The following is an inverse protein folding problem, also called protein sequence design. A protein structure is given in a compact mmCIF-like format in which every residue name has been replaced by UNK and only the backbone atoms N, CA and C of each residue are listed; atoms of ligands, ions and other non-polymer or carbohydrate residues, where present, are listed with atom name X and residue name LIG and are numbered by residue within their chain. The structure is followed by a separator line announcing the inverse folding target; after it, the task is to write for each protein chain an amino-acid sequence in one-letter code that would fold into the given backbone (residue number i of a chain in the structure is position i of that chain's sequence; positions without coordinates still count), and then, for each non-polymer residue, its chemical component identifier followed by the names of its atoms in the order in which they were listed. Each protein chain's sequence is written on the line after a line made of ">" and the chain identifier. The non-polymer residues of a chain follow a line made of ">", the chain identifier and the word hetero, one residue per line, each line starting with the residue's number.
data_IF_207762712500
#
_entry.id   IF_207762712500
#
_cell.length_a   1.000
_cell.length_b   1.000
_cell.length_c   1.000
_cell.angle_alpha   90.00
_cell.angle_beta   90.00
_cell.angle_gamma   90.00
#
_symmetry.space_group_name_H-M   'P 1'
#
loop_
_entity.id
_entity.type
_entity.pdbx_description
1 polymer ?
#
# COMPACT_ATOMS: atom_id res chain seq x y z
N UNK A 1 15.71 -2.50 -43.11
CA UNK A 1 14.57 -1.08 -43.19
C UNK A 1 13.37 -1.91 -41.93
N UNK A 2 13.48 -1.65 -40.66
CA UNK A 2 12.90 -2.31 -40.02
C UNK A 2 11.37 -1.09 -39.18
N UNK A 3 10.54 -1.01 -40.40
CA UNK A 3 9.83 -0.48 -39.80
C UNK A 3 9.04 -0.66 -38.69
N UNK A 4 9.17 0.69 -37.84
CA UNK A 4 8.44 -0.03 -36.57
C UNK A 4 6.97 0.15 -36.71
N UNK A 5 6.83 -1.21 -35.87
CA UNK A 5 4.95 -1.76 -35.42
C UNK A 5 4.60 -0.93 -33.97
N UNK A 6 4.59 0.40 -33.94
CA UNK A 6 4.28 1.38 -33.09
C UNK A 6 2.56 1.72 -32.99
N UNK A 7 1.94 0.86 -34.03
CA UNK A 7 0.65 1.22 -34.23
C UNK A 7 -0.55 -0.06 -33.35
N UNK A 8 -0.16 -1.08 -33.18
CA UNK A 8 -0.99 -2.14 -32.82
C UNK A 8 -0.93 -2.02 -30.86
N UNK A 9 -0.96 -0.90 -30.20
CA UNK A 9 -0.92 -0.51 -28.60
C UNK A 9 -1.55 0.27 -28.56
N UNK A 10 -2.53 0.63 -29.31
CA UNK A 10 -3.94 1.13 -28.85
C UNK A 10 -4.78 0.90 -27.82
N UNK A 11 -4.22 1.36 -26.74
CA UNK A 11 -5.33 1.61 -25.22
C UNK A 11 -4.55 1.60 -24.14
N UNK A 12 -3.48 2.76 -24.22
CA UNK A 12 -2.39 2.89 -22.68
C UNK A 12 -2.64 4.37 -22.57
N UNK A 13 -2.52 5.00 -21.46
CA UNK A 13 -2.09 6.45 -21.28
C UNK A 13 -0.64 6.61 -21.12
N UNK A 14 -0.30 7.55 -21.66
CA UNK A 14 1.13 8.10 -21.49
C UNK A 14 1.33 9.44 -20.73
N UNK A 15 2.82 9.47 -20.20
CA UNK A 15 3.09 10.82 -19.49
C UNK A 15 4.78 10.92 -19.40
N UNK A 16 4.64 12.36 -19.37
CA UNK A 16 6.37 12.64 -19.12
C UNK A 16 6.95 13.31 -18.03
N UNK A 17 7.82 12.90 -16.96
CA UNK A 17 8.08 13.84 -16.20
C UNK A 17 9.82 14.17 -16.04
N UNK A 18 9.94 15.13 -15.54
CA UNK A 18 11.50 15.91 -15.26
C UNK A 18 12.02 15.13 -14.67
N UNK A 19 13.61 15.61 -14.59
CA UNK A 19 14.30 15.16 -13.10
C UNK A 19 14.44 15.56 -12.09
N UNK A 20 13.06 15.96 -11.86
CA UNK A 20 12.54 16.38 -10.19
C UNK A 20 11.10 15.70 -9.94
N UNK A 21 10.85 14.85 -10.52
CA UNK A 21 9.89 13.64 -10.81
C UNK A 21 8.68 14.52 -10.79
N UNK A 22 8.35 15.90 -11.33
CA UNK A 22 7.35 16.37 -11.76
C UNK A 22 6.57 15.85 -12.85
N UNK A 23 5.12 15.28 -13.02
CA UNK A 23 4.64 15.24 -14.58
C UNK A 23 4.62 16.57 -15.09
N UNK A 24 4.90 16.40 -16.06
CA UNK A 24 4.84 17.82 -17.17
C UNK A 24 3.63 17.56 -17.70
N UNK A 25 3.63 16.08 -18.99
CA UNK A 25 2.82 16.20 -19.81
C UNK A 25 1.58 14.97 -19.10
N UNK A 26 0.18 14.84 -19.67
CA UNK A 26 0.07 13.27 -19.12
C UNK A 26 -1.47 13.45 -20.16
N UNK A 27 -1.79 11.99 -20.82
CA UNK A 27 -3.09 11.93 -21.90
C UNK A 27 -4.24 11.79 -20.43
N UNK A 28 -5.23 12.23 -20.68
CA UNK A 28 -6.58 12.52 -20.22
C UNK A 28 -6.66 11.19 -18.84
N UNK A 29 -6.43 9.97 -18.88
CA UNK A 29 -6.59 9.22 -17.95
C UNK A 29 -5.36 9.07 -16.74
N UNK A 30 -4.46 9.25 -16.85
CA UNK A 30 -3.09 9.36 -16.43
C UNK A 30 -3.44 11.09 -15.30
N UNK A 31 -4.03 12.20 -16.13
CA UNK A 31 -4.27 13.18 -15.74
C UNK A 31 -4.99 13.41 -15.23
N UNK A 32 -6.32 12.41 -14.79
CA UNK A 32 -7.51 12.39 -13.84
C UNK A 32 -7.05 11.82 -13.23
N UNK A 33 -6.13 10.43 -13.13
CA UNK A 33 -5.75 9.99 -11.69
C UNK A 33 -4.75 10.92 -11.02
N UNK A 34 -3.90 11.41 -11.78
CA UNK A 34 -3.02 12.39 -11.05
C UNK A 34 -3.94 13.69 -10.25
N UNK A 35 -4.72 14.01 -10.50
CA UNK A 35 -5.87 15.22 -9.79
C UNK A 35 -6.56 14.95 -9.28
N UNK A 36 -6.81 13.78 -8.80
CA UNK A 36 -7.91 12.90 -8.13
C UNK A 36 -7.04 12.27 -6.53
N UNK A 37 -5.64 11.86 -6.98
CA UNK A 37 -4.33 11.81 -6.15
C UNK A 37 -4.17 13.23 -6.02
N UNK A 38 -4.94 14.02 -5.63
CA UNK A 38 -4.21 15.64 -4.99
C UNK A 38 -2.83 16.49 -5.76
N UNK A 39 -2.59 15.91 -7.05
CA UNK A 39 -1.32 16.38 -7.69
C UNK A 39 -1.91 17.66 -8.86
N UNK A 40 -1.03 18.44 -9.52
CA UNK A 40 -1.34 19.26 -10.65
C UNK A 40 -0.79 18.64 -11.36
N UNK A 41 -1.34 19.35 -12.83
CA UNK A 41 -0.81 18.86 -14.21
C UNK A 41 0.02 20.29 -14.92
N UNK A 42 0.92 20.81 -14.96
CA UNK A 42 2.10 20.22 -14.38
C UNK A 42 2.39 20.50 -12.85
N UNK A 43 3.18 18.80 -12.55
CA UNK A 43 2.82 19.35 -11.00
C UNK A 43 3.92 17.66 -10.64
N UNK A 44 4.22 17.55 -9.25
CA UNK A 44 4.98 16.89 -8.21
C UNK A 44 3.95 15.00 -8.88
N UNK A 45 4.53 13.74 -9.23
CA UNK A 45 4.05 12.63 -9.41
C UNK A 45 3.40 12.39 -8.18
N UNK A 46 1.65 12.77 -8.32
CA UNK A 46 1.35 12.20 -6.83
C UNK A 46 0.71 10.95 -6.97
N UNK A 47 0.74 9.97 -7.89
CA UNK A 47 0.41 8.74 -7.43
C UNK A 47 1.89 7.88 -7.00
N UNK A 48 1.95 7.21 -6.08
CA UNK A 48 3.09 7.14 -5.25
C UNK A 48 3.80 6.12 -5.33
N UNK A 49 2.99 4.95 -6.01
CA UNK A 49 3.61 3.91 -6.72
C UNK A 49 4.33 4.16 -8.27
N UNK A 50 3.86 4.76 -8.33
CA UNK A 50 4.26 5.08 -10.12
C UNK A 50 5.45 6.07 -10.11
N UNK A 51 5.24 6.57 -9.21
CA UNK A 51 6.62 8.07 -8.59
C UNK A 51 7.81 6.88 -8.45
N UNK A 52 7.94 6.06 -7.32
CA UNK A 52 8.31 4.88 -6.89
C UNK A 52 9.08 4.45 -8.50
N UNK A 53 8.52 3.91 -8.89
CA UNK A 53 8.88 3.27 -10.19
C UNK A 53 9.39 4.34 -10.79
N UNK A 54 9.24 5.30 -11.34
CA UNK A 54 10.06 6.79 -11.86
C UNK A 54 11.79 6.88 -10.99
N UNK A 55 11.28 6.91 -10.30
CA UNK A 55 12.86 7.19 -9.34
C UNK A 55 13.32 6.17 -9.29
N UNK A 56 13.24 4.88 -9.11
CA UNK A 56 13.96 3.90 -9.59
C UNK A 56 14.59 3.55 -11.06
N UNK A 57 13.72 3.25 -11.73
CA UNK A 57 14.21 3.93 -13.42
C UNK A 57 15.33 4.83 -13.58
N UNK A 58 15.01 5.93 -13.06
CA UNK A 58 15.97 7.06 -13.37
C UNK A 58 17.12 6.48 -12.74
N UNK A 59 17.58 6.23 -11.27
CA UNK A 59 18.47 5.80 -10.08
C UNK A 59 19.25 5.06 -11.15
N UNK A 60 18.32 3.45 -11.45
CA UNK A 60 19.14 2.22 -12.24
C UNK A 60 19.40 2.74 -13.66
N UNK A 61 19.00 4.09 -14.51
CA UNK A 61 19.28 4.28 -15.86
C UNK A 61 18.82 2.75 -16.80
N UNK A 62 17.72 2.18 -16.34
CA UNK A 62 17.55 1.31 -16.94
C UNK A 62 15.54 1.32 -16.91
N UNK A 63 15.03 0.55 -18.47
CA UNK A 63 13.40 0.64 -18.25
C UNK A 63 12.96 -0.61 -17.08
N UNK A 64 11.97 -0.19 -16.61
CA UNK A 64 10.46 -0.89 -15.75
C UNK A 64 9.64 -1.35 -16.33
N UNK A 65 9.05 -2.16 -16.05
CA UNK A 65 7.88 -2.49 -16.21
C UNK A 65 6.88 -3.65 -15.23
N UNK A 66 6.17 -2.65 -14.80
CA UNK A 66 5.46 -3.45 -13.57
C UNK A 66 3.82 -2.95 -13.00
N UNK A 67 3.61 -3.78 -12.42
CA UNK A 67 2.18 -3.20 -12.05
C UNK A 67 1.93 -2.22 -10.62
N UNK A 68 1.22 -1.60 -10.55
CA UNK A 68 1.00 -0.46 -9.83
C UNK A 68 -0.59 -0.56 -9.63
N UNK A 69 -0.74 0.27 -8.31
CA UNK A 69 -2.06 0.54 -7.67
C UNK A 69 -2.15 2.04 -7.23
N UNK A 70 -3.46 2.14 -7.44
CA UNK A 70 -3.42 3.63 -6.85
C UNK A 70 -4.84 3.89 -6.24
N UNK A 71 -5.03 4.61 -4.90
CA UNK A 71 -6.39 4.63 -4.93
C UNK A 71 -7.02 6.87 -5.01
N UNK A 72 -8.01 6.38 -5.84
CA UNK A 72 -8.19 8.01 -6.44
C UNK A 72 -9.41 8.80 -5.63
N UNK A 73 -9.41 8.20 -4.16
CA UNK A 73 -10.57 8.87 -3.33
C UNK A 73 -11.70 8.24 -3.80
N UNK A 74 -12.26 7.46 -4.51
CA UNK A 74 -13.39 6.55 -5.04
C UNK A 74 -13.18 5.37 -5.31
N UNK A 75 -11.97 4.87 -5.80
CA UNK A 75 -12.04 3.60 -6.59
C UNK A 75 -10.25 2.88 -6.54
N UNK A 76 -10.47 1.71 -6.13
CA UNK A 76 -9.13 1.39 -6.89
C UNK A 76 -8.42 1.48 -7.87
N UNK A 77 -7.81 2.01 -8.22
CA UNK A 77 -7.10 1.83 -9.93
C UNK A 77 -5.73 1.05 -9.69
N UNK A 78 -5.65 0.44 -11.05
CA UNK A 78 -4.59 -0.69 -10.99
C UNK A 78 -4.24 -0.22 -13.07
N UNK A 79 -2.74 -0.44 -13.19
CA UNK A 79 -2.75 -0.73 -14.56
C UNK A 79 -0.95 -1.59 -14.34
N UNK A 80 -0.29 -1.29 -15.45
CA UNK A 80 1.04 -1.76 -15.83
C UNK A 80 2.19 -0.58 -16.01
N UNK A 81 2.35 -0.38 -15.43
CA UNK A 81 3.25 0.82 -16.13
C UNK A 81 4.62 0.81 -16.55
N UNK A 82 5.00 1.03 -17.68
CA UNK A 82 6.51 1.09 -18.04
C UNK A 82 7.15 2.63 -18.20
N UNK A 83 8.08 2.56 -17.40
CA UNK A 83 9.35 3.63 -17.65
C UNK A 83 10.04 3.65 -17.95
N UNK A 84 10.33 4.44 -19.12
CA UNK A 84 11.60 5.02 -20.01
C UNK A 84 12.55 6.03 -19.25
N UNK A 85 13.45 5.48 -18.70
CA UNK A 85 14.19 6.91 -18.49
C UNK A 85 15.13 7.38 -19.65
N UNK A 86 15.03 8.92 -19.68
CA UNK A 86 15.32 9.89 -20.51
C UNK A 86 16.69 10.41 -20.46
N UNK A 87 17.76 10.39 -21.40
CA UNK A 87 19.05 11.05 -21.33
C UNK A 87 18.96 12.20 -20.85
N UNK A 88 19.66 12.84 -20.03
CA UNK A 88 20.00 14.20 -19.26
C UNK A 88 19.67 15.49 -20.34
N UNK A 89 20.50 15.18 -21.93
CA UNK A 89 19.97 16.06 -23.07
C UNK A 89 18.61 16.33 -23.29
N UNK A 90 17.76 15.20 -22.60
CA UNK A 90 16.07 15.54 -23.11
C UNK A 90 15.30 15.92 -22.01
N UNK A 91 16.03 16.24 -20.65
CA UNK A 91 15.61 16.58 -19.72
C UNK A 91 15.77 15.74 -18.36
N UNK A 92 16.25 14.65 -18.34
CA UNK A 92 16.97 14.07 -17.67
C UNK A 92 15.34 12.95 -16.62
N UNK A 93 14.39 12.82 -17.41
CA UNK A 93 13.19 12.37 -16.04
C UNK A 93 13.20 10.97 -16.99
N UNK A 94 11.51 11.27 -17.28
CA UNK A 94 10.95 9.57 -18.10
C UNK A 94 9.75 9.62 -18.59
N UNK A 95 9.60 9.01 -19.52
CA UNK A 95 8.39 8.24 -20.30
C UNK A 95 7.67 7.51 -19.21
N UNK A 96 6.37 7.65 -18.71
CA UNK A 96 5.50 7.05 -18.69
C UNK A 96 4.62 6.15 -19.30
N UNK A 97 4.45 5.07 -19.41
CA UNK A 97 2.78 4.13 -20.29
C UNK A 97 2.41 3.35 -19.65
N UNK A 98 1.20 4.05 -18.96
CA UNK A 98 0.66 2.52 -18.71
C UNK A 98 -0.65 2.23 -19.54
N UNK A 99 -0.27 0.83 -19.19
CA UNK A 99 -1.77 -0.18 -20.20
C UNK A 99 -2.34 -1.17 -18.65
N UNK A 100 -3.53 -1.78 -19.62
CA UNK A 100 -3.97 -2.78 -18.72
C UNK A 100 -4.93 -1.76 -17.89
N UNK A 101 -5.53 -0.68 -18.05
CA UNK A 101 -6.15 -0.09 -16.93
C UNK A 101 -7.29 -0.75 -16.33
N UNK A 102 -7.95 -0.77 -14.92
CA UNK A 102 -8.38 -1.23 -14.25
C UNK A 102 -9.20 -0.15 -13.26
N UNK A 103 -10.32 -0.26 -13.03
CA UNK A 103 -10.93 0.67 -12.06
C UNK A 103 -11.80 0.00 -10.95
N UNK A 104 -11.21 -0.58 -9.95
CA UNK A 104 -12.22 -1.51 -9.06
C UNK A 104 -12.70 -0.87 -8.19
N UNK A 105 -13.87 -0.86 -7.53
CA UNK A 105 -14.85 -0.19 -6.63
C UNK A 105 -14.24 -0.94 -5.37
N UNK A 106 -13.90 -0.01 -4.72
CA UNK A 106 -13.88 -0.77 -2.96
C UNK A 106 -15.43 -1.26 -2.95
N UNK A 107 -15.65 -2.90 -2.47
CA UNK A 107 -16.18 -3.52 -1.92
C UNK A 107 -16.06 -3.29 -0.50
N UNK A 108 -16.76 -3.11 0.73
CA UNK A 108 -16.41 -2.95 1.96
C UNK A 108 -16.19 -4.25 2.36
N UNK A 109 -15.21 -4.58 2.93
CA UNK A 109 -15.01 -5.86 3.44
C UNK A 109 -16.03 -6.51 4.05
N UNK A 110 -16.03 -8.03 4.07
CA UNK A 110 -17.47 -8.63 4.54
C UNK A 110 -17.13 -8.46 5.61
N UNK A 111 -18.68 -8.91 6.34
CA UNK A 111 -18.58 -8.48 7.90
C UNK A 111 -18.18 -9.40 9.07
N UNK A 112 -17.44 -10.39 8.25
CA UNK A 112 -16.54 -11.18 9.18
C UNK A 112 -14.93 -10.81 8.97
N UNK A 113 -14.88 -9.91 7.53
CA UNK A 113 -13.78 -9.88 7.72
C UNK A 113 -13.26 -8.76 8.46
N UNK A 114 -14.00 -7.64 8.48
CA UNK A 114 -14.15 -6.61 9.08
C UNK A 114 -14.40 -7.02 10.64
N UNK A 115 -14.83 -7.79 11.19
CA UNK A 115 -14.48 -8.38 12.50
C UNK A 115 -13.20 -8.89 12.77
N UNK A 116 -12.88 -9.48 12.16
CA UNK A 116 -11.29 -10.26 12.11
C UNK A 116 -10.53 -9.21 12.16
N UNK A 117 -10.78 -8.24 11.70
CA UNK A 117 -9.85 -6.96 11.44
C UNK A 117 -9.73 -6.14 12.67
N UNK A 118 -10.85 -5.94 13.40
CA UNK A 118 -11.64 -4.85 14.60
C UNK A 118 -10.74 -5.74 15.95
N UNK A 119 -10.96 -7.40 15.65
CA UNK A 119 -10.09 -8.62 16.44
C UNK A 119 -8.35 -8.17 16.69
N UNK A 120 -7.88 -8.39 15.19
CA UNK A 120 -6.50 -7.89 15.02
C UNK A 120 -6.33 -6.94 15.60
N UNK A 121 -6.69 -5.69 15.69
CA UNK A 121 -6.69 -4.13 15.90
C UNK A 121 -6.69 -4.31 17.88
N UNK A 122 -7.65 -5.14 18.37
CA UNK A 122 -7.60 -4.82 19.66
C UNK A 122 -6.79 -5.58 19.79
N UNK A 123 -6.30 -6.90 19.64
CA UNK A 123 -5.13 -7.22 20.21
C UNK A 123 -3.72 -6.49 19.98
N UNK A 124 -3.69 -5.94 19.27
CA UNK A 124 -2.60 -5.27 18.92
C UNK A 124 -1.82 -4.36 19.49
N UNK A 125 -3.35 -3.65 19.85
CA UNK A 125 -3.57 -2.52 21.24
C UNK A 125 -3.50 -2.75 22.32
N UNK A 126 -4.10 -3.96 22.68
CA UNK A 126 -3.98 -4.81 24.18
C UNK A 126 -2.88 -4.24 24.88
N UNK A 127 -3.16 -3.74 26.01
CA UNK A 127 -1.95 -3.77 26.95
C UNK A 127 -1.40 -5.37 27.97
N UNK A 128 -2.40 -6.26 27.74
CA UNK A 128 -2.79 -7.66 28.40
C UNK A 128 -3.46 -8.12 26.61
N UNK A 129 -2.57 -9.21 26.51
CA UNK A 129 -3.27 -10.67 25.65
C UNK A 129 -2.85 -11.54 26.35
N UNK A 130 -4.27 -12.75 26.56
CA UNK A 130 -4.38 -13.67 26.64
C UNK A 130 -4.82 -14.85 26.03
N UNK A 131 -4.05 -16.17 26.22
CA UNK A 131 -5.00 -17.39 24.95
C UNK A 131 -5.37 -18.29 26.94
N UNK A 132 -6.14 -18.63 26.55
CA UNK A 132 -7.42 -19.70 27.50
C UNK A 132 -7.39 -20.78 27.04
N UNK A 133 -7.98 -21.50 27.81
CA UNK A 133 -8.59 -23.38 27.08
C UNK A 133 -10.15 -22.87 27.05
N UNK A 134 -10.77 -24.03 27.21
CA UNK A 134 -12.17 -24.13 26.83
C UNK A 134 -12.54 -23.96 28.27
N UNK A 135 -12.10 -24.05 29.71
CA UNK A 135 -12.28 -24.17 30.94
C UNK A 135 -11.95 -22.59 31.89
N UNK A 136 -11.66 -21.97 30.33
CA UNK A 136 -10.84 -20.51 30.39
C UNK A 136 -9.71 -20.31 31.39
N UNK A 137 -8.83 -21.13 32.00
CA UNK A 137 -7.68 -21.99 32.08
C UNK A 137 -6.04 -20.70 31.51
N UNK A 138 -5.58 -19.63 31.93
CA UNK A 138 -4.35 -19.06 31.61
C UNK A 138 -3.51 -20.07 30.94
N UNK A 139 -3.29 -20.24 29.46
CA UNK A 139 -2.41 -20.89 28.85
C UNK A 139 -1.08 -20.22 28.32
N UNK A 140 -1.26 -19.04 27.97
CA UNK A 140 0.05 -17.58 27.63
C UNK A 140 -0.95 -16.43 28.14
N UNK A 141 -0.06 -15.63 28.28
CA UNK A 141 -0.51 -14.47 28.85
C UNK A 141 1.11 -13.41 28.23
N UNK A 142 1.09 -12.39 27.73
CA UNK A 142 1.93 -11.81 27.24
C UNK A 142 1.52 -10.16 28.10
N UNK A 143 1.57 -9.33 28.74
CA UNK A 143 2.00 -8.12 28.91
C UNK A 143 2.72 -6.73 28.41
N UNK A 144 2.16 -5.85 27.79
CA UNK A 144 3.24 -4.88 27.48
C UNK A 144 3.05 -3.72 28.53
N UNK A 145 2.23 -3.71 29.11
CA UNK A 145 2.03 -2.46 29.99
C UNK A 145 2.28 -2.64 31.40
N UNK A 146 3.66 -1.67 31.95
CA UNK A 146 4.16 -1.98 33.34
C UNK A 146 3.37 -2.37 34.64
N UNK A 147 2.21 -2.03 34.72
CA UNK A 147 1.27 -2.19 36.10
C UNK A 147 0.76 -3.87 35.70
N UNK A 148 0.41 -3.95 34.40
CA UNK A 148 0.27 -5.45 33.96
C UNK A 148 1.49 -6.73 34.40
N UNK A 149 2.94 -6.04 34.79
CA UNK A 149 3.42 -7.30 34.76
C UNK A 149 3.61 -7.87 36.09
N UNK A 150 3.17 -7.49 37.42
CA UNK A 150 2.49 -8.74 37.85
C UNK A 150 1.48 -9.73 37.96
N UNK A 151 0.93 -9.48 37.09
CA UNK A 151 -0.30 -10.40 36.65
C UNK A 151 -0.22 -11.02 35.35
N UNK A 152 1.11 -10.98 34.72
CA UNK A 152 1.42 -11.57 34.00
C UNK A 152 2.38 -13.00 34.90
N UNK A 153 3.12 -12.21 35.96
CA UNK A 153 3.74 -13.25 36.79
C UNK A 153 3.56 -13.58 37.42
N UNK A 154 1.92 -13.80 37.98
CA UNK A 154 1.18 -14.45 39.00
C UNK A 154 0.88 -15.46 37.95
N UNK A 155 0.24 -15.40 36.84
CA UNK A 155 -0.53 -16.42 35.81
C UNK A 155 0.94 -17.17 35.33
N UNK A 156 2.08 -16.79 34.92
CA UNK A 156 3.48 -17.90 34.92
C UNK A 156 3.15 -18.52 36.33
N UNK A 157 3.88 -18.19 36.89
CA UNK A 157 3.52 -19.02 38.28
C UNK A 157 2.31 -20.22 38.65
N UNK A 158 1.35 -19.95 37.97
CA UNK A 158 -0.05 -20.56 38.19
C UNK A 158 -0.64 -20.98 37.03
N UNK A 159 0.13 -21.56 36.51
CA UNK A 159 -0.24 -22.36 35.09
C UNK A 159 -1.63 -23.29 35.46
N UNK A 160 -2.97 -22.95 34.34
CA UNK A 160 -3.40 -23.78 34.25
C UNK A 160 -4.37 -22.90 35.85
N UNK A 161 -4.49 -21.62 36.10
CA UNK A 161 -5.09 -21.35 36.87
C UNK A 161 -6.74 -20.88 36.22
N UNK A 162 -7.93 -20.04 36.71
CA UNK A 162 -8.71 -19.48 35.76
C UNK A 162 -8.15 -18.15 35.52
N UNK A 163 -8.59 -17.25 34.73
CA UNK A 163 -8.27 -16.33 34.78
C UNK A 163 -8.41 -14.77 35.59
N UNK A 164 -10.38 -15.16 35.90
CA UNK A 164 -10.78 -14.35 36.99
C UNK A 164 -9.77 -14.56 38.83
N UNK A 165 -9.38 -15.88 38.90
CA UNK A 165 -8.47 -15.96 39.85
C UNK A 165 -7.37 -15.31 40.51
N UNK A 166 -7.10 -14.61 38.68
CA UNK A 166 -5.67 -13.61 38.75
C UNK A 166 -5.81 -12.14 39.26
N UNK A 167 -7.23 -11.84 38.96
CA UNK A 167 -7.69 -10.21 39.27
C UNK A 167 -8.56 -10.10 40.20
N UNK A 168 -7.96 -8.71 40.72
CA UNK A 168 -9.37 -8.11 41.66
C UNK A 168 -10.09 -7.30 41.16
N UNK A 169 -11.62 -7.29 41.75
CA UNK A 169 -12.38 -5.91 40.98
C UNK A 169 -12.76 -4.60 42.22
#
# INVERSE_FOLDING_TARGET
>A
MNTMDRRDNLLGACGLTDAHDRLLSADEPLADLQERCGGDLPGMLAIPELLALVQQSRRMGLRIARGFSAYDGEALISGFARIHPLPETDGGGCEVLVDNWQRAALSPPGGREFADTIDAIDRATADVTARLDARQRVQVINATAPDAAMLQAAAMSAQGKVWSDLVDL
#
